data_IF_702376660380
#
_entry.id   IF_702376660380
#
_cell.length_a   1.000
_cell.length_b   1.000
_cell.length_c   1.000
_cell.angle_alpha   90.00
_cell.angle_beta   90.00
_cell.angle_gamma   90.00
#
_symmetry.space_group_name_H-M   'P 1'
#
loop_
_entity.id
_entity.type
_entity.pdbx_description
1 polymer ?
#
# COMPACT_ATOMS: atom_id res chain seq x y z
N UNK A 1 20.48 -33.49 20.66
CA UNK A 1 19.98 -32.08 20.37
C UNK A 1 19.85 -31.75 21.98
N UNK A 2 19.56 -30.37 22.46
CA UNK A 2 19.34 -30.11 23.95
C UNK A 2 17.91 -29.41 23.42
N UNK A 3 17.09 -29.47 24.53
CA UNK A 3 15.51 -29.66 24.43
C UNK A 3 15.23 -28.19 24.22
N UNK A 4 14.76 -27.87 23.27
CA UNK A 4 14.34 -26.26 23.37
C UNK A 4 13.85 -25.40 24.49
N UNK A 5 14.44 -24.29 24.67
CA UNK A 5 13.96 -23.85 26.07
C UNK A 5 12.41 -23.51 25.97
N UNK A 6 11.83 -22.60 26.88
CA UNK A 6 10.20 -22.91 26.63
C UNK A 6 9.92 -21.25 26.03
N UNK A 7 10.32 -20.54 26.54
CA UNK A 7 10.73 -19.18 25.96
C UNK A 7 10.75 -19.15 23.96
N UNK A 8 11.54 -20.32 23.53
CA UNK A 8 11.67 -20.73 22.45
C UNK A 8 10.71 -21.09 21.60
N UNK A 9 10.03 -22.37 22.39
CA UNK A 9 8.61 -22.68 21.78
C UNK A 9 7.86 -21.75 21.89
N UNK A 10 7.81 -20.85 23.10
CA UNK A 10 6.35 -19.87 23.07
C UNK A 10 6.28 -18.78 21.64
N UNK A 11 8.09 -18.42 21.44
CA UNK A 11 8.38 -17.60 19.77
C UNK A 11 7.97 -18.32 19.24
N UNK A 12 8.27 -19.77 18.67
CA UNK A 12 8.10 -20.32 17.87
C UNK A 12 6.30 -20.34 17.55
N UNK A 13 5.42 -20.60 18.56
CA UNK A 13 4.10 -20.57 18.84
C UNK A 13 3.51 -19.17 18.27
N UNK A 14 4.05 -18.08 18.87
CA UNK A 14 3.77 -16.54 18.20
C UNK A 14 4.18 -16.51 17.14
N UNK A 15 4.85 -16.71 16.83
CA UNK A 15 5.36 -16.29 15.23
C UNK A 15 4.23 -17.07 14.30
N UNK A 16 3.96 -18.50 14.78
CA UNK A 16 3.17 -19.58 13.97
C UNK A 16 1.77 -19.09 13.78
N UNK A 17 1.35 -18.27 14.96
CA UNK A 17 0.26 -18.12 15.20
C UNK A 17 0.21 -16.62 14.17
N UNK A 18 0.87 -16.03 14.42
CA UNK A 18 0.56 -14.54 13.42
C UNK A 18 0.39 -15.05 12.07
N UNK A 19 1.99 -15.57 11.45
CA UNK A 19 2.08 -16.41 10.32
C UNK A 19 0.26 -16.99 9.79
N UNK A 20 -0.29 -17.33 10.58
CA UNK A 20 -1.44 -18.64 10.09
C UNK A 20 -2.64 -17.02 10.28
N UNK A 21 -2.61 -16.47 10.78
CA UNK A 21 -3.33 -15.42 11.28
C UNK A 21 -3.33 -14.11 10.06
N UNK A 22 -2.33 -13.79 9.85
CA UNK A 22 -2.32 -12.80 8.19
C UNK A 22 -2.54 -13.83 6.88
N UNK A 23 -1.88 -15.02 7.16
CA UNK A 23 -2.21 -15.86 5.26
C UNK A 23 -3.77 -16.03 5.74
N UNK A 24 -4.58 -16.46 6.76
CA UNK A 24 -6.37 -16.74 6.71
C UNK A 24 -6.84 -15.12 6.26
N UNK A 25 -6.48 -13.94 7.01
CA UNK A 25 -7.39 -12.85 6.64
C UNK A 25 -6.64 -12.76 5.70
N UNK A 26 -5.82 -12.67 4.97
CA UNK A 26 -5.31 -12.29 3.63
C UNK A 26 -5.84 -13.20 2.21
N UNK A 27 -6.15 -14.27 2.81
CA UNK A 27 -6.74 -15.45 1.73
C UNK A 27 -8.24 -15.11 2.10
N UNK A 28 -9.11 -14.74 3.04
CA UNK A 28 -10.36 -14.10 3.16
C UNK A 28 -10.94 -13.08 2.55
N UNK A 29 -9.62 -12.26 2.53
CA UNK A 29 -9.61 -10.43 1.43
C UNK A 29 -10.07 -11.31 0.20
N UNK A 30 -9.21 -12.25 -0.38
CA UNK A 30 -9.41 -12.08 -1.98
C UNK A 30 -10.71 -13.05 -2.17
N UNK A 31 -11.03 -13.72 -1.26
CA UNK A 31 -12.24 -14.75 -1.48
C UNK A 31 -13.49 -13.82 -1.02
N UNK A 32 -13.57 -13.47 0.29
CA UNK A 32 -14.36 -13.25 1.04
C UNK A 32 -14.50 -11.33 0.55
N UNK A 33 -15.96 -10.25 1.15
CA UNK A 33 -16.00 -9.18 1.04
C UNK A 33 -15.51 -8.63 2.49
N UNK A 34 -15.22 -7.26 2.72
CA UNK A 34 -15.06 -7.19 4.24
C UNK A 34 -14.08 -7.82 5.17
N UNK A 35 -13.15 -8.23 4.42
CA UNK A 35 -12.15 -8.56 5.19
C UNK A 35 -10.67 -7.92 5.01
N UNK A 36 -9.85 -7.38 5.39
CA UNK A 36 -8.86 -6.38 5.77
C UNK A 36 -8.15 -7.04 4.19
N UNK A 37 -7.70 -5.76 3.82
CA UNK A 37 -6.55 -5.39 2.61
C UNK A 37 -5.12 -5.99 3.07
N UNK A 38 -4.56 -6.60 2.15
CA UNK A 38 -2.94 -6.99 2.76
C UNK A 38 -2.17 -5.73 3.24
N UNK A 39 -2.67 -4.27 2.79
CA UNK A 39 -2.53 -3.36 3.11
C UNK A 39 -3.00 -2.29 4.71
N UNK A 40 -3.76 -2.73 4.93
CA UNK A 40 -3.99 -2.83 6.23
C UNK A 40 -3.92 -3.72 7.56
N UNK A 41 -2.86 -4.76 6.64
CA UNK A 41 -2.34 -5.50 7.94
C UNK A 41 -0.41 -5.07 7.82
N UNK A 42 0.02 -4.20 7.05
CA UNK A 42 1.50 -3.77 7.24
C UNK A 42 1.42 -2.80 7.93
N UNK A 43 2.14 -2.40 9.04
CA UNK A 43 2.41 -1.52 9.48
C UNK A 43 3.56 -0.28 8.39
N UNK A 44 4.05 -0.57 7.71
CA UNK A 44 4.77 0.19 6.76
C UNK A 44 4.47 1.26 5.93
N UNK A 45 3.06 0.53 5.33
CA UNK A 45 1.59 1.40 4.89
C UNK A 45 1.59 2.52 5.26
N UNK A 46 1.55 2.53 6.81
CA UNK A 46 1.11 3.81 7.63
C UNK A 46 2.15 4.59 7.43
N UNK A 47 3.29 4.41 7.52
CA UNK A 47 4.63 5.38 7.85
C UNK A 47 4.38 6.07 6.28
N UNK A 48 4.19 5.53 4.91
CA UNK A 48 4.25 6.14 3.76
C UNK A 48 3.10 7.07 3.68
N UNK A 49 1.42 6.94 4.14
CA UNK A 49 0.62 7.60 4.24
C UNK A 49 0.75 8.92 5.08
N UNK A 50 1.76 8.57 6.33
CA UNK A 50 2.15 9.61 7.29
C UNK A 50 2.15 10.93 6.42
N UNK A 51 2.74 10.99 5.26
CA UNK A 51 3.10 12.28 4.57
C UNK A 51 1.89 13.38 4.06
N UNK A 52 1.27 12.08 3.79
CA UNK A 52 0.05 12.93 2.94
C UNK A 52 -1.14 13.04 3.87
N UNK A 53 -1.47 12.59 5.40
CA UNK A 53 -1.94 13.04 6.28
C UNK A 53 -0.94 14.37 6.48
N UNK A 54 0.16 14.19 7.12
CA UNK A 54 0.77 15.50 7.62
C UNK A 54 0.96 16.87 6.48
N UNK A 55 0.91 16.27 5.17
CA UNK A 55 0.79 17.83 4.21
C UNK A 55 -0.38 17.84 3.53
N UNK A 56 -1.42 17.33 3.13
CA UNK A 56 -2.89 17.72 2.60
C UNK A 56 -3.51 17.49 3.59
N UNK A 57 -3.22 16.90 4.81
CA UNK A 57 -4.39 16.47 5.79
C UNK A 57 -5.54 15.35 5.06
N UNK A 58 -5.17 14.58 4.37
CA UNK A 58 -6.13 14.12 3.55
C UNK A 58 -5.33 12.44 3.93
N UNK A 59 -6.13 11.31 3.82
CA UNK A 59 -5.82 9.79 3.93
C UNK A 59 -5.67 9.38 2.27
N UNK A 60 -4.51 8.38 2.04
CA UNK A 60 -4.33 7.95 0.65
C UNK A 60 -5.47 7.03 0.36
N UNK A 61 -5.89 6.71 -0.60
CA UNK A 61 -7.02 6.38 -1.57
C UNK A 61 -6.80 4.83 -1.17
N UNK A 62 -5.73 4.13 -0.75
CA UNK A 62 -5.93 2.50 -0.54
C UNK A 62 -5.09 2.29 0.70
N UNK A 63 -5.08 3.41 1.47
CA UNK A 63 -4.44 3.30 2.79
C UNK A 63 -5.98 2.95 3.96
N UNK A 64 -5.66 2.00 4.62
CA UNK A 64 -6.77 1.99 5.07
C UNK A 64 -6.35 2.33 7.13
N UNK A 65 -7.28 3.29 7.82
CA UNK A 65 -6.95 4.05 9.07
C UNK A 65 -6.32 2.74 10.01
N UNK A 66 -6.08 1.35 9.65
CA UNK A 66 -5.64 0.55 10.43
C UNK A 66 -3.82 0.67 10.03
N UNK A 67 -3.49 0.55 9.33
CA UNK A 67 -2.57 0.75 9.47
C UNK A 67 -1.32 2.00 9.99
N UNK A 68 -1.89 3.34 10.18
CA UNK A 68 -1.46 4.16 11.02
C UNK A 68 -1.54 3.78 12.70
N UNK A 69 -2.92 2.84 12.42
CA UNK A 69 -2.91 2.28 14.08
C UNK A 69 -1.54 1.00 14.57
N UNK A 70 -1.86 0.41 13.70
CA UNK A 70 -0.23 -0.89 13.28
C UNK A 70 0.75 0.24 13.14
N UNK A 71 1.30 0.54 12.93
CA UNK A 71 2.69 1.63 12.76
C UNK A 71 2.38 2.27 14.19
N UNK A 72 1.87 3.22 14.59
CA UNK A 72 1.64 3.98 15.88
C UNK A 72 2.17 2.69 17.52
N UNK A 73 1.10 1.12 17.44
CA UNK A 73 1.16 0.35 17.95
C UNK A 73 2.87 -0.30 18.12
N UNK A 74 3.40 -0.34 16.62
CA UNK A 74 4.85 -0.94 16.35
C UNK A 74 6.04 0.02 16.44
N UNK A 75 5.80 1.50 16.30
CA UNK A 75 6.65 2.54 16.98
C UNK A 75 6.69 2.42 18.77
N UNK A 76 5.45 2.61 19.65
CA UNK A 76 5.17 2.74 20.88
C UNK A 76 6.46 0.88 21.31
N UNK A 77 5.89 -0.48 20.64
CA UNK A 77 6.75 -1.38 20.94
C UNK A 77 8.03 -1.30 20.45
N UNK A 78 8.56 -0.42 19.81
CA UNK A 78 9.98 -0.27 19.57
C UNK A 78 10.59 0.55 20.48
N UNK A 79 9.93 1.54 20.48
CA UNK A 79 10.35 2.10 22.28
C UNK A 79 10.49 1.58 23.25
N UNK A 80 9.46 0.91 23.45
CA UNK A 80 9.92 -0.03 24.86
C UNK A 80 10.56 -1.06 25.07
N UNK A 81 10.62 -2.00 23.42
CA UNK A 81 10.75 -3.11 23.75
C UNK A 81 11.76 -3.47 22.67
N UNK A 82 12.17 -2.73 21.98
CA UNK A 82 13.38 -2.33 20.65
C UNK A 82 12.75 -3.05 19.65
N UNK A 83 12.93 -3.65 18.27
CA UNK A 83 12.49 -4.39 17.57
C UNK A 83 11.85 -6.06 17.62
N UNK A 84 11.47 -5.96 18.87
CA UNK A 84 10.42 -6.90 19.06
C UNK A 84 9.31 -7.59 17.96
N UNK A 85 9.05 -6.31 17.84
CA UNK A 85 8.05 -6.55 16.14
C UNK A 85 8.58 -7.93 15.12
N UNK A 86 9.57 -7.53 14.82
CA UNK A 86 10.55 -8.04 13.82
C UNK A 86 10.85 -9.61 14.11
N UNK A 87 11.10 -9.76 15.52
CA UNK A 87 11.07 -10.89 16.50
C UNK A 87 10.08 -12.16 16.66
N UNK A 88 8.76 -11.77 16.60
CA UNK A 88 8.05 -12.29 17.38
C UNK A 88 6.73 -11.91 16.95
N UNK A 89 6.61 -11.36 15.76
CA UNK A 89 4.97 -11.14 15.40
C UNK A 89 5.15 -11.17 13.50
N UNK A 90 6.22 -10.20 13.31
CA UNK A 90 6.17 -9.97 11.85
C UNK A 90 6.01 -11.30 10.56
N UNK A 91 5.21 -11.63 10.05
CA UNK A 91 4.67 -12.75 9.15
C UNK A 91 6.03 -12.88 8.35
N UNK A 92 6.19 -12.22 7.30
CA UNK A 92 7.47 -12.29 6.80
C UNK A 92 9.05 -12.56 7.33
N UNK A 93 9.06 -12.09 8.51
CA UNK A 93 10.06 -12.60 9.30
C UNK A 93 9.96 -13.95 9.87
N UNK A 94 9.25 -14.77 10.02
CA UNK A 94 8.98 -15.79 10.07
C UNK A 94 8.65 -16.63 8.97
N UNK A 95 8.90 -16.06 7.71
CA UNK A 95 8.90 -17.51 6.42
C UNK A 95 10.27 -17.32 6.22
N UNK A 96 11.03 -15.76 6.30
CA UNK A 96 12.34 -15.92 6.11
C UNK A 96 12.81 -16.72 7.11
N UNK A 97 12.72 -17.07 8.20
CA UNK A 97 12.68 -17.91 9.45
C UNK A 97 12.99 -19.48 9.27
N UNK A 98 12.12 -19.48 8.82
CA UNK A 98 11.68 -21.12 7.63
C UNK A 98 12.21 -21.36 6.84
N UNK A 99 12.57 -20.66 5.97
CA UNK A 99 13.77 -21.21 4.77
C UNK A 99 14.86 -21.35 5.38
N UNK A 100 15.13 -20.33 6.10
CA UNK A 100 16.67 -20.47 6.98
C UNK A 100 16.91 -21.59 7.63
N UNK A 101 15.75 -22.01 8.69
CA UNK A 101 15.96 -23.10 9.27
C UNK A 101 16.27 -24.64 8.47
N UNK A 102 15.22 -24.40 7.32
CA UNK A 102 15.15 -25.51 6.22
C UNK A 102 16.52 -25.60 5.84
N UNK A 103 17.13 -24.38 5.01
CA UNK A 103 18.44 -24.49 4.87
C UNK A 103 19.54 -24.59 5.43
N UNK A 104 19.68 -24.70 6.81
CA UNK A 104 20.43 -25.17 7.96
C UNK A 104 20.21 -26.63 8.50
N UNK A 105 19.06 -27.34 7.85
CA UNK A 105 18.67 -28.36 8.26
C UNK A 105 19.28 -28.91 6.93
N UNK A 106 19.23 -28.83 6.00
CA UNK A 106 19.61 -29.79 4.64
C UNK A 106 21.29 -29.65 4.39
N UNK A 107 21.42 -28.20 4.67
CA UNK A 107 23.11 -27.62 4.51
C UNK A 107 24.32 -28.53 5.42
N UNK A 108 23.20 -28.53 7.07
CA UNK A 108 24.05 -28.74 7.70
C UNK A 108 25.34 -27.58 8.64
N UNK A 109 25.05 -26.86 7.61
CA UNK A 109 26.07 -25.39 7.98
C UNK A 109 25.28 -24.53 8.05
N UNK A 110 25.46 -23.74 8.90
CA UNK A 110 24.75 -22.07 9.10
C UNK A 110 25.86 -20.96 8.46
N UNK A 111 25.24 -20.34 7.04
CA UNK A 111 26.54 -19.32 6.33
C UNK A 111 26.56 -18.58 7.72
N UNK A 112 27.94 -17.58 7.58
CA UNK A 112 27.73 -16.17 8.45
C UNK A 112 28.44 -15.43 7.34
N UNK A 113 27.94 -14.56 6.92
CA UNK A 113 28.79 -13.28 6.08
C UNK A 113 29.44 -12.75 7.22
N UNK A 114 30.73 -12.76 6.29
CA UNK A 114 31.81 -11.51 6.85
C UNK A 114 31.47 -10.47 7.38
N UNK A 115 32.01 -9.63 8.33
CA UNK A 115 31.47 -8.43 8.50
C UNK A 115 31.84 -7.46 7.92
N UNK A 116 32.83 -7.25 6.55
CA UNK A 116 32.97 -6.38 5.73
C UNK A 116 32.36 -6.22 5.15
N UNK A 117 31.47 -7.09 4.14
CA UNK A 117 30.64 -7.27 3.45
C UNK A 117 29.34 -6.76 4.38
N UNK A 118 28.87 -7.52 5.26
CA UNK A 118 27.88 -7.92 5.96
C UNK A 118 27.40 -5.88 6.66
N UNK A 119 28.35 -5.35 6.94
CA UNK A 119 28.22 -3.94 7.65
C UNK A 119 27.55 -2.85 6.61
N UNK A 120 28.30 -2.81 5.07
CA UNK A 120 28.04 -2.13 4.54
C UNK A 120 26.76 -2.35 3.39
N UNK A 121 26.45 -3.94 3.38
CA UNK A 121 25.01 -4.05 3.19
C UNK A 121 23.75 -3.69 3.76
N UNK A 122 24.01 -3.52 5.13
CA UNK A 122 23.12 -3.16 5.85
C UNK A 122 22.78 -1.56 5.95
N UNK A 123 23.19 -1.11 5.06
CA UNK A 123 22.78 0.36 4.34
C UNK A 123 21.63 0.69 3.63
N UNK A 124 21.83 -0.49 2.96
CA UNK A 124 20.65 -0.55 1.46
C UNK A 124 19.59 -0.92 2.11
N UNK A 125 18.88 -1.09 2.99
CA UNK A 125 17.71 -0.90 3.68
C UNK A 125 17.62 0.31 3.71
N UNK A 126 18.17 1.30 4.22
CA UNK A 126 17.90 2.83 4.34
C UNK A 126 18.16 3.55 3.28
N UNK A 127 18.99 3.20 2.29
CA UNK A 127 18.74 3.25 1.27
C UNK A 127 17.38 3.38 0.44
N UNK A 128 16.41 2.19 0.18
CA UNK A 128 15.35 1.68 0.22
C UNK A 128 14.51 2.47 0.74
N UNK A 129 14.66 2.37 2.62
CA UNK A 129 13.54 3.50 2.85
C UNK A 129 13.69 5.16 2.59
N UNK A 130 14.49 5.49 2.30
CA UNK A 130 14.53 7.01 2.05
C UNK A 130 14.18 6.96 0.83
N UNK A 131 14.57 6.21 -0.49
CA UNK A 131 14.63 6.37 -1.41
C UNK A 131 12.65 6.24 -1.72
N UNK A 132 12.39 4.89 -1.11
CA UNK A 132 10.99 4.83 -1.28
C UNK A 132 9.83 5.79 -0.49
N UNK A 133 11.04 6.45 0.42
CA UNK A 133 9.49 7.76 1.10
C UNK A 133 10.05 9.24 0.31
N UNK A 134 10.93 9.17 -0.58
CA UNK A 134 10.91 10.24 -1.41
C UNK A 134 10.47 10.05 -2.75
N UNK A 135 10.06 8.82 -3.24
CA UNK A 135 9.26 9.10 -4.44
C UNK A 135 8.06 8.94 -4.40
N UNK A 136 7.45 7.77 -3.23
CA UNK A 136 6.12 8.74 -2.32
C UNK A 136 5.80 9.74 -2.31
N UNK A 137 6.64 10.16 -1.90
CA UNK A 137 6.33 12.01 -1.49
C UNK A 137 6.09 12.47 -2.86
N UNK A 138 6.93 12.06 -4.35
CA UNK A 138 7.01 12.70 -5.16
C UNK A 138 5.87 12.89 -6.22
N UNK A 139 5.37 11.53 -5.84
CA UNK A 139 4.65 10.97 -7.21
C UNK A 139 3.27 11.21 -6.19
N UNK A 140 2.99 11.04 -5.03
CA UNK A 140 1.61 11.40 -4.38
C UNK A 140 0.67 10.07 -4.37
N UNK A 141 1.42 8.72 -4.42
CA UNK A 141 1.13 7.34 -4.54
C UNK A 141 1.88 6.42 -3.67
N UNK A 142 1.67 5.14 -3.33
CA UNK A 142 2.10 4.25 -2.64
C UNK A 142 3.09 3.59 -3.71
N UNK A 143 4.40 4.11 -4.18
CA UNK A 143 5.32 3.08 -5.08
C UNK A 143 5.30 2.02 -4.58
N UNK A 144 5.79 1.75 -3.39
CA UNK A 144 6.43 0.50 -3.01
C UNK A 144 5.36 -0.84 -3.44
N UNK A 145 4.11 -0.44 -3.47
CA UNK A 145 3.05 -1.68 -3.56
C UNK A 145 3.44 -2.83 -4.43
N UNK A 146 3.83 -2.15 -5.94
CA UNK A 146 3.71 -3.55 -6.57
C UNK A 146 5.38 -4.03 -6.04
N UNK A 147 6.17 -3.58 -5.56
CA UNK A 147 7.83 -4.11 -5.08
C UNK A 147 7.59 -4.59 -3.93
N UNK A 148 6.51 -4.29 -2.68
CA UNK A 148 6.58 -5.26 -2.00
C UNK A 148 6.47 -6.77 -1.33
N UNK A 149 7.03 -7.61 -1.44
CA UNK A 149 7.21 -8.74 -0.98
C UNK A 149 5.97 -9.31 -0.04
N UNK A 150 5.42 -8.49 1.12
CA UNK A 150 4.46 -8.83 1.79
C UNK A 150 3.11 -8.80 1.12
N UNK A 151 3.18 -7.57 0.16
CA UNK A 151 1.66 -7.29 -0.92
C UNK A 151 1.81 -8.67 -1.68
N UNK A 152 2.73 -8.76 -2.36
CA UNK A 152 2.85 -10.18 -3.14
C UNK A 152 2.16 -11.27 -2.53
N UNK A 153 3.01 -11.58 -0.90
CA UNK A 153 2.26 -12.75 -0.21
C UNK A 153 0.99 -12.96 -0.07
N UNK A 154 0.21 -11.80 0.54
CA UNK A 154 -0.97 -11.48 0.31
C UNK A 154 -1.84 -12.15 -1.00
N UNK A 155 -1.41 -11.63 -1.90
CA UNK A 155 -1.97 -11.92 -3.17
C UNK A 155 -1.74 -13.15 -3.52
N UNK A 156 -1.51 -14.36 -2.81
CA UNK A 156 -0.79 -15.13 -3.53
C UNK A 156 -2.01 -16.19 -3.90
N UNK A 157 -3.02 -16.11 -2.56
CA UNK A 157 -4.36 -16.62 -3.25
C UNK A 157 -5.37 -16.25 -4.48
N UNK A 158 -4.86 -14.48 -5.06
CA UNK A 158 -5.87 -14.59 -6.02
C UNK A 158 -5.88 -15.11 -7.20
N UNK A 159 -4.43 -16.45 -7.60
CA UNK A 159 -4.34 -16.44 -8.77
C UNK A 159 -3.16 -16.13 -9.15
N UNK A 160 -2.92 -17.14 -9.66
CA UNK A 160 -1.34 -16.42 -10.86
C UNK A 160 -1.16 -15.33 -12.13
N UNK A 161 -2.33 -15.35 -12.39
CA UNK A 161 -2.24 -14.15 -13.55
C UNK A 161 -2.80 -12.75 -12.87
N UNK A 162 -3.73 -12.36 -11.70
CA UNK A 162 -3.21 -11.41 -11.43
C UNK A 162 -2.31 -10.82 -10.43
N UNK A 163 -1.77 -11.86 -10.12
CA UNK A 163 -0.52 -11.65 -9.14
C UNK A 163 0.94 -11.64 -9.96
N UNK A 164 0.63 -12.13 -11.16
CA UNK A 164 1.61 -11.63 -11.93
C UNK A 164 1.66 -9.92 -12.70
N UNK A 165 0.25 -9.88 -13.21
CA UNK A 165 -0.10 -8.44 -13.83
C UNK A 165 0.17 -7.52 -12.83
N UNK A 166 -0.11 -7.27 -11.71
CA UNK A 166 -0.45 -6.19 -10.24
C UNK A 166 1.23 -6.19 -9.75
N UNK A 167 1.78 -7.76 -9.48
CA UNK A 167 2.59 -7.63 -8.23
C UNK A 167 3.62 -8.52 -8.69
N UNK A 168 3.86 -8.82 -9.71
CA UNK A 168 4.95 -9.53 -10.19
C UNK A 168 6.57 -9.31 -10.08
N UNK A 169 6.90 -7.93 -9.68
CA UNK A 169 8.16 -7.43 -9.29
C UNK A 169 8.19 -7.99 -7.57
N UNK A 170 6.96 -7.48 -6.79
CA UNK A 170 7.07 -8.10 -5.26
C UNK A 170 7.18 -9.34 -5.21
N UNK A 171 6.82 -10.19 -6.25
CA UNK A 171 6.46 -11.85 -5.86
C UNK A 171 8.48 -12.61 -6.29
N UNK A 172 8.93 -11.64 -7.39
CA UNK A 172 10.13 -12.29 -7.79
C UNK A 172 11.26 -11.40 -6.34
N UNK A 173 10.78 -10.27 -5.73
CA UNK A 173 11.46 -9.92 -4.44
C UNK A 173 11.02 -10.95 -3.48
N UNK A 174 10.18 -11.68 -2.97
CA UNK A 174 9.48 -12.30 -2.41
C UNK A 174 10.53 -13.62 -2.51
N UNK A 175 10.26 -14.53 -4.10
CA UNK A 175 11.34 -15.65 -4.20
C UNK A 175 12.76 -15.38 -3.75
N UNK A 176 12.76 -14.95 -4.47
CA UNK A 176 14.85 -14.26 -4.24
C UNK A 176 15.01 -14.00 -2.76
N UNK A 177 13.91 -13.42 -1.83
CA UNK A 177 14.54 -13.19 -0.50
C UNK A 177 14.23 -14.31 0.26
N UNK A 178 13.45 -15.38 0.16
CA UNK A 178 13.11 -16.81 0.55
C UNK A 178 14.26 -17.45 0.06
N UNK A 179 14.37 -17.35 -1.58
CA UNK A 179 15.90 -17.87 -2.01
C UNK A 179 16.83 -17.91 -1.37
N UNK A 180 17.18 -17.08 -1.13
CA UNK A 180 18.84 -16.26 -0.37
C UNK A 180 18.43 -16.44 1.40
N UNK A 181 16.92 -16.08 1.54
CA UNK A 181 17.30 -16.72 3.11
C UNK A 181 17.38 -18.12 3.49
N UNK A 182 17.29 -19.53 2.32
CA UNK A 182 17.90 -20.54 2.59
C UNK A 182 19.35 -20.56 2.75
N UNK A 183 19.90 -19.75 2.48
CA UNK A 183 21.12 -19.90 2.70
C UNK A 183 21.75 -19.02 3.51
N UNK A 184 20.98 -17.53 4.23
CA UNK A 184 21.75 -16.95 4.87
C UNK A 184 20.16 -16.47 5.33
N UNK A 185 19.61 -16.99 6.73
CA UNK A 185 18.54 -16.49 7.47
C UNK A 185 18.24 -15.04 7.51
N UNK A 186 16.86 -14.54 7.29
CA UNK A 186 16.77 -13.17 7.28
C UNK A 186 17.31 -12.69 6.21
N UNK A 187 17.21 -12.71 5.56
CA UNK A 187 18.35 -11.91 3.97
C UNK A 187 17.73 -10.39 4.11
N UNK A 188 16.70 -10.48 3.67
CA UNK A 188 15.76 -9.39 3.05
C UNK A 188 15.23 -8.15 4.97
N UNK A 189 15.27 -9.39 5.58
CA UNK A 189 14.89 -8.20 6.83
C UNK A 189 16.40 -7.71 7.34
N UNK A 190 17.39 -8.02 6.99
CA UNK A 190 18.98 -7.41 7.32
C UNK A 190 19.03 -6.08 5.80
N UNK A 191 18.84 -6.73 4.76
CA UNK A 191 19.43 -5.95 3.85
C UNK A 191 18.64 -4.78 3.07
N UNK A 192 17.30 -5.54 2.92
CA UNK A 192 15.86 -4.71 1.86
C UNK A 192 15.00 -4.20 2.29
N UNK A 193 14.22 -4.16 4.03
CA UNK A 193 13.26 -4.24 4.50
C UNK A 193 13.23 -2.89 5.36
N UNK A 194 12.11 -1.98 4.49
CA UNK A 194 12.33 -0.93 4.88
C UNK A 194 11.54 -0.21 6.16
N UNK A 195 10.64 -0.61 6.71
CA UNK A 195 9.68 -1.00 8.20
C UNK A 195 11.17 -1.71 8.84
N UNK A 196 12.09 -2.42 8.92
CA UNK A 196 13.40 -3.25 9.12
C UNK A 196 14.16 -1.85 9.70
N UNK A 197 14.60 -0.85 8.66
CA UNK A 197 15.30 0.28 8.86
C UNK A 197 14.91 1.25 9.78
N UNK A 198 13.34 1.67 9.48
CA UNK A 198 12.74 2.65 10.15
C UNK A 198 12.55 2.31 11.34
N UNK A 199 12.38 0.77 11.92
CA UNK A 199 12.15 0.42 13.79
C UNK A 199 13.50 0.43 13.83
N UNK A 200 14.63 0.09 13.38
CA UNK A 200 15.89 0.38 14.14
C UNK A 200 16.48 1.30 14.12
N UNK A 201 15.75 2.59 13.28
CA UNK A 201 16.11 3.85 14.30
C UNK A 201 15.06 4.25 15.21
N UNK A 202 14.08 3.86 15.54
CA UNK A 202 13.07 3.94 16.20
C UNK A 202 13.43 3.18 17.85
N UNK A 203 14.06 1.95 17.60
CA UNK A 203 14.29 1.09 18.61
C UNK A 203 15.89 1.26 19.13
N UNK A 204 16.92 2.54 18.75
CA UNK A 204 18.04 3.29 19.01
C UNK A 204 17.25 4.05 20.86
N UNK A 205 16.84 4.39 20.44
CA UNK A 205 15.27 5.10 21.77
C UNK A 205 15.38 4.39 23.45
N UNK A 206 15.50 2.79 22.06
CA UNK A 206 14.83 1.89 23.69
C UNK A 206 15.81 2.13 24.79
N UNK A 207 15.04 1.59 25.99
CA UNK A 207 15.70 1.47 27.44
C UNK A 207 16.01 -0.18 27.32
N UNK A 208 15.16 -0.77 26.47
CA UNK A 208 15.85 -2.47 26.77
C UNK A 208 16.93 -2.43 26.13
N UNK A 209 17.79 -3.17 26.82
CA UNK A 209 19.09 -3.69 26.32
C UNK A 209 19.45 -5.01 27.02
N UNK A 210 20.28 -6.24 26.25
CA UNK A 210 20.77 -7.31 26.58
C UNK A 210 22.24 -6.98 26.89
N UNK A 211 22.37 -7.20 28.32
CA UNK A 211 23.35 -7.19 28.91
C UNK A 211 24.75 -8.58 29.00
N UNK A 212 25.39 -8.24 28.65
CA UNK A 212 27.02 -9.51 28.55
C UNK A 212 27.61 -8.90 30.16
N UNK A 213 27.39 -9.70 31.08
CA UNK A 213 28.61 -10.63 32.35
C UNK A 213 29.88 -10.99 31.57
N UNK A 214 31.58 -10.06 31.41
CA UNK A 214 32.28 -10.41 31.19
C UNK A 214 33.22 -11.64 32.23
N UNK A 215 32.45 -11.56 33.22
CA UNK A 215 33.24 -12.07 34.31
C UNK A 215 32.85 -13.33 34.51
N UNK A 216 31.49 -13.85 33.69
CA UNK A 216 30.96 -14.88 33.99
C UNK A 216 30.87 -15.67 32.74
N UNK A 217 31.03 -15.10 31.62
CA UNK A 217 31.35 -15.32 30.19
C UNK A 217 32.24 -16.06 29.99
N UNK A 218 32.13 -17.37 29.41
CA UNK A 218 33.39 -18.56 29.02
C UNK A 218 33.54 -18.64 27.80
N UNK A 219 33.25 -17.63 26.81
CA UNK A 219 33.75 -17.36 25.52
C UNK A 219 33.47 -17.96 24.13
N UNK A 220 32.43 -18.74 24.49
CA UNK A 220 32.22 -20.35 23.91
C UNK A 220 31.59 -19.77 22.45
N UNK A 221 31.12 -18.62 22.24
CA UNK A 221 30.35 -18.41 20.84
C UNK A 221 29.03 -18.24 20.42
N UNK A 222 28.47 -19.23 21.18
CA UNK A 222 27.22 -19.69 21.00
C UNK A 222 26.08 -19.03 20.81
N UNK A 223 26.31 -17.81 21.41
CA UNK A 223 25.44 -16.25 21.41
C UNK A 223 25.65 -15.61 20.38
N UNK A 224 26.69 -15.56 19.36
CA UNK A 224 26.59 -15.41 18.13
C UNK A 224 26.53 -15.69 16.99
N UNK A 225 26.98 -17.16 17.46
CA UNK A 225 26.60 -18.28 16.57
C UNK A 225 25.07 -18.67 16.29
N UNK A 226 24.44 -18.59 17.19
CA UNK A 226 22.65 -18.71 17.11
C UNK A 226 22.22 -17.66 16.73
N UNK A 227 22.88 -15.73 16.64
CA UNK A 227 21.84 -14.93 16.60
C UNK A 227 21.75 -15.00 15.10
N UNK A 228 19.85 -14.75 14.74
CA UNK A 228 19.79 -15.22 13.56
C UNK A 228 20.19 -13.83 12.56
N UNK A 229 20.95 -12.65 13.25
CA UNK A 229 20.63 -11.22 12.50
C UNK A 229 22.23 -10.86 12.44
N UNK A 230 22.77 -12.15 12.78
CA UNK A 230 24.99 -12.01 12.64
C UNK A 230 24.73 -11.09 13.70
N UNK A 231 24.79 -10.90 14.78
CA UNK A 231 25.06 -10.08 16.02
C UNK A 231 26.35 -10.42 16.85
N UNK A 232 27.53 -9.90 16.76
CA UNK A 232 28.34 -10.34 17.53
C UNK A 232 28.10 -10.02 18.93
N UNK A 233 27.69 -11.19 19.57
CA UNK A 233 26.94 -11.01 21.52
C UNK A 233 28.22 -11.52 22.10
N UNK A 234 29.32 -12.14 21.58
CA UNK A 234 30.42 -12.57 22.46
C UNK A 234 31.34 -11.33 22.81
N UNK A 235 31.49 -10.60 21.67
CA UNK A 235 32.01 -9.57 22.11
C UNK A 235 32.06 -8.01 22.92
N UNK A 236 30.53 -8.10 23.11
CA UNK A 236 29.85 -6.91 23.10
C UNK A 236 28.99 -7.37 24.74
N UNK A 237 29.53 -6.07 25.89
CA UNK A 237 28.76 -5.55 26.67
C UNK A 237 27.27 -5.04 26.67
N UNK A 238 27.19 -4.16 26.08
CA UNK A 238 25.57 -4.05 25.81
C UNK A 238 24.83 -3.77 24.74
N UNK A 239 24.51 -4.79 24.05
CA UNK A 239 24.04 -5.56 23.08
C UNK A 239 22.95 -4.36 22.59
N UNK A 240 23.81 -3.15 21.89
CA UNK A 240 23.26 -2.21 21.13
C UNK A 240 22.76 -2.08 19.85
N UNK A 241 23.57 -3.33 18.89
CA UNK A 241 22.81 -3.41 17.75
C UNK A 241 21.67 -2.40 17.38
N UNK A 242 21.51 -1.77 16.27
CA UNK A 242 20.17 -1.73 15.18
C UNK A 242 19.62 -2.68 14.67
N UNK A 243 20.53 -3.68 14.41
CA UNK A 243 20.06 -5.16 14.19
C UNK A 243 19.46 -6.03 15.15
N UNK A 244 19.22 -5.76 16.75
CA UNK A 244 18.66 -6.98 17.42
C UNK A 244 17.32 -6.39 17.52
N UNK A 245 16.86 -8.21 16.48
CA UNK A 245 15.21 -8.07 17.07
C UNK A 245 14.74 -8.36 18.39
N UNK A 246 15.81 -8.12 19.55
CA UNK A 246 15.55 -9.00 20.89
C UNK A 246 14.24 -10.20 20.51
N UNK A 247 14.99 -11.38 20.12
CA UNK A 247 14.09 -12.52 19.69
C UNK A 247 14.39 -13.93 20.63
N UNK A 248 15.56 -12.97 21.95
CA UNK A 248 15.90 -14.14 23.31
C UNK A 248 16.63 -15.01 23.28
N UNK A 249 16.93 -15.68 21.57
CA UNK A 249 18.17 -16.52 20.82
C UNK A 249 19.24 -16.83 21.90
N UNK A 250 19.95 -15.69 21.80
CA UNK A 250 20.88 -15.51 22.32
C UNK A 250 21.25 -15.96 24.35
N UNK A 251 19.94 -15.34 25.02
CA UNK A 251 19.77 -15.03 26.36
C UNK A 251 19.69 -16.81 26.59
N UNK A 252 18.70 -17.46 26.00
CA UNK A 252 18.59 -18.62 26.03
C UNK A 252 19.33 -19.98 25.90
N UNK A 253 20.11 -20.09 24.95
CA UNK A 253 20.87 -21.20 24.05
C UNK A 253 22.43 -20.73 25.43
N UNK A 254 22.51 -19.61 26.25
CA UNK A 254 23.47 -19.76 26.83
C UNK A 254 23.44 -21.03 27.91
N UNK A 255 24.95 -21.26 27.64
CA UNK A 255 24.86 -22.61 29.02
C UNK A 255 25.31 -22.25 30.24
N UNK A 256 25.70 -21.35 30.77
CA UNK A 256 25.95 -20.73 31.66
C UNK A 256 24.89 -20.66 32.73
N UNK A 257 24.60 -20.91 33.92
CA UNK A 257 23.51 -20.75 34.55
C UNK A 257 23.54 -19.48 35.15
N UNK A 258 24.75 -18.60 35.62
CA UNK A 258 24.53 -17.45 35.59
C UNK A 258 24.41 -16.58 35.45
N UNK A 259 23.50 -15.33 35.25
CA UNK A 259 22.75 -14.37 34.55
C UNK A 259 23.84 -13.49 33.24
N UNK A 260 24.71 -14.38 33.21
CA UNK A 260 25.93 -13.85 31.87
C UNK A 260 25.35 -13.09 30.87
N UNK A 261 24.05 -13.49 30.38
CA UNK A 261 23.27 -12.44 29.20
C UNK A 261 21.78 -12.21 29.97
N UNK A 262 21.89 -11.07 30.38
CA UNK A 262 20.67 -10.65 31.15
C UNK A 262 19.39 -9.63 29.97
N UNK A 263 18.40 -9.43 30.61
CA UNK A 263 18.09 -8.85 29.71
C UNK A 263 17.69 -7.74 31.07
N UNK A 264 17.69 -6.46 30.64
CA UNK A 264 17.46 -5.29 31.57
C UNK A 264 16.67 -4.25 30.75
N UNK A 265 15.85 -3.56 31.71
CA UNK A 265 14.87 -2.53 31.41
C UNK A 265 15.30 -1.52 32.46
N UNK A 266 16.24 -0.37 32.02
CA UNK A 266 16.92 0.72 32.77
C UNK A 266 17.44 0.06 33.40
N UNK A 267 17.27 -0.40 34.87
CA UNK A 267 18.07 -1.23 36.22
C UNK A 267 17.66 -2.40 36.48
N UNK A 268 16.32 -2.57 36.20
CA UNK A 268 16.10 -4.44 36.00
C UNK A 268 15.88 -5.23 35.87
N UNK A 269 16.66 -6.27 36.28
CA UNK A 269 16.23 -8.01 35.45
C UNK A 269 15.10 -8.35 35.42
N UNK A 270 14.91 -8.63 33.65
CA UNK A 270 13.61 -9.11 33.09
C UNK A 270 13.97 -10.64 32.77
N UNK A 271 13.22 -11.49 33.00
CA UNK A 271 13.10 -13.04 32.57
C UNK A 271 12.92 -12.89 31.36
N UNK A 272 12.96 -13.36 30.61
CA UNK A 272 13.25 -13.31 28.63
C UNK A 272 11.54 -14.00 28.47
N UNK A 273 10.92 -14.65 29.76
CA UNK A 273 9.30 -15.24 29.78
C UNK A 273 8.39 -14.03 29.63
N UNK A 274 9.02 -12.78 30.37
CA UNK A 274 8.40 -11.59 31.20
C UNK A 274 8.31 -10.84 29.73
N UNK A 275 9.12 -10.52 29.29
CA UNK A 275 9.77 -9.65 27.91
C UNK A 275 8.78 -9.88 27.04
N UNK A 276 8.37 -11.36 26.57
CA UNK A 276 7.56 -12.15 25.80
C UNK A 276 6.50 -11.61 26.04
N UNK A 277 5.63 -12.07 27.02
CA UNK A 277 4.47 -11.18 27.34
C UNK A 277 4.10 -10.30 27.65
N UNK A 278 5.09 -9.41 28.22
CA UNK A 278 4.70 -7.71 27.81
C UNK A 278 4.85 -7.36 26.51
N UNK A 279 5.39 -7.50 25.67
CA UNK A 279 5.61 -7.19 23.81
C UNK A 279 4.47 -7.92 23.41
N UNK A 280 3.54 -9.06 23.83
CA UNK A 280 3.03 -9.47 23.08
C UNK A 280 1.33 -8.95 23.27
N UNK A 281 1.78 -8.78 24.80
CA UNK A 281 0.39 -7.87 25.55
C UNK A 281 0.34 -6.45 25.44
N UNK A 282 1.39 -5.61 25.00
CA UNK A 282 1.26 -4.36 25.02
C UNK A 282 0.48 -4.69 22.96
N UNK A 283 1.25 -5.29 22.14
CA UNK A 283 0.97 -5.40 20.75
C UNK A 283 -0.59 -5.46 20.83
N UNK A 284 -0.70 -6.69 21.35
CA UNK A 284 -2.59 -6.92 21.32
C UNK A 284 -3.28 -6.31 21.81
N UNK A 285 -3.15 -5.84 23.28
CA UNK A 285 -4.13 -4.71 23.56
C UNK A 285 -3.98 -2.84 22.89
N UNK A 286 -2.95 -2.81 22.50
CA UNK A 286 -3.37 -1.63 21.53
C UNK A 286 -4.04 -1.67 20.13
N UNK A 287 -3.65 -2.80 19.54
CA UNK A 287 -4.72 -3.44 18.54
C UNK A 287 -6.27 -3.57 19.03
N UNK A 288 -6.57 -4.12 20.29
CA UNK A 288 -7.77 -4.49 20.27
C UNK A 288 -8.50 -3.35 20.90
N UNK A 289 -7.87 -2.16 21.55
CA UNK A 289 -8.57 -0.90 22.26
C UNK A 289 -8.57 -0.46 20.77
N UNK A 290 -7.83 -0.16 19.86
CA UNK A 290 -8.10 0.65 18.74
C UNK A 290 -9.34 0.12 17.66
N UNK A 291 -9.75 -1.09 17.57
CA UNK A 291 -10.40 -2.04 17.32
C UNK A 291 -11.72 -1.63 17.79
N UNK A 292 -12.46 -1.65 19.07
CA UNK A 292 -12.86 -1.64 19.68
C UNK A 292 -13.59 -0.36 19.69
N UNK A 293 -12.55 0.53 19.69
CA UNK A 293 -12.69 2.29 19.91
C UNK A 293 -13.13 2.65 18.05
N UNK A 294 -13.50 1.87 17.44
CA UNK A 294 -13.67 2.25 15.91
C UNK A 294 -12.44 2.78 15.03
N UNK A 295 -11.27 3.18 15.49
CA UNK A 295 -9.98 3.50 15.38
C UNK A 295 -9.30 2.52 14.24
N UNK A 296 -9.06 1.60 14.40
CA UNK A 296 -8.50 0.36 13.77
C UNK A 296 -9.45 -0.13 12.96
N UNK A 297 -10.28 0.08 11.75
CA UNK A 297 -10.79 -0.22 11.07
C UNK A 297 -10.00 -1.16 10.26
N UNK A 298 -10.60 -2.76 10.68
CA UNK A 298 -9.56 -3.59 9.82
C UNK A 298 -10.67 -4.21 8.37
N UNK A 299 -12.00 -4.33 8.31
CA UNK A 299 -12.60 -3.82 7.30
C UNK A 299 -12.97 -3.20 6.56
N UNK A 300 -13.49 -3.09 5.27
CA UNK A 300 -13.62 -1.33 4.67
C UNK A 300 -15.16 -1.66 5.05
N UNK A 301 -15.43 -0.34 5.03
CA UNK A 301 -16.72 -0.20 5.20
C UNK A 301 -17.24 -0.59 3.77
N UNK A 302 -18.76 -1.37 3.54
CA UNK A 302 -18.97 -1.50 2.32
C UNK A 302 -19.61 -0.32 1.92
N UNK A 303 -19.62 0.14 0.63
CA UNK A 303 -19.98 1.40 -0.04
C UNK A 303 -21.48 1.61 -0.10
N UNK A 304 -22.09 0.57 0.06
CA UNK A 304 -23.34 1.18 0.89
C UNK A 304 -23.68 1.41 1.95
N UNK A 305 -22.74 1.13 2.76
CA UNK A 305 -23.15 1.82 4.33
C UNK A 305 -22.41 3.46 4.55
N UNK A 306 -21.17 3.63 3.68
CA UNK A 306 -20.82 4.74 3.16
C UNK A 306 -21.68 5.77 2.51
N UNK A 307 -22.45 5.13 1.99
CA UNK A 307 -23.62 6.05 0.86
C UNK A 307 -24.54 6.52 2.36
N UNK A 308 -24.75 6.06 2.94
CA UNK A 308 -25.61 6.43 4.29
C UNK A 308 -25.34 7.42 4.62
N UNK A 309 -24.01 7.53 4.95
CA UNK A 309 -23.04 8.46 5.92
C UNK A 309 -22.72 9.62 5.11
N UNK A 310 -23.07 10.20 3.79
CA UNK A 310 -23.68 11.30 3.49
C UNK A 310 -21.87 12.04 3.02
N UNK A 311 -20.71 11.10 2.52
CA UNK A 311 -19.44 10.95 2.62
C UNK A 311 -18.91 10.22 1.29
N UNK A 312 -20.28 10.48 0.58
CA UNK A 312 -19.90 8.82 -1.05
C UNK A 312 -18.77 9.88 -1.76
N UNK A 313 -17.83 9.58 -2.78
CA UNK A 313 -16.94 9.91 -3.64
C UNK A 313 -16.79 8.81 -3.94
N UNK A 314 -16.81 8.90 -5.95
CA UNK A 314 -16.59 7.76 -6.51
C UNK A 314 -15.04 6.83 -6.15
N UNK A 315 -14.23 7.76 -5.71
CA UNK A 315 -13.18 7.37 -4.88
C UNK A 315 -12.96 6.38 -4.18
N UNK A 316 -14.69 5.73 -2.97
CA UNK A 316 -14.67 4.97 -2.96
C UNK A 316 -14.45 3.85 -3.18
N UNK A 317 -14.99 3.56 -4.76
CA UNK A 317 -14.98 2.53 -5.06
C UNK A 317 -13.95 1.70 -4.95
N UNK A 318 -13.92 0.42 -4.70
CA UNK A 318 -12.88 -0.48 -4.89
C UNK A 318 -12.89 -1.68 -5.70
N UNK A 319 -11.73 -2.27 -5.85
CA UNK A 319 -11.78 -3.74 -6.93
C UNK A 319 -12.73 -4.73 -6.44
N UNK A 320 -12.60 -4.86 -5.26
CA UNK A 320 -13.52 -5.80 -4.56
C UNK A 320 -15.18 -5.73 -4.36
N UNK A 321 -15.20 -4.35 -4.43
CA UNK A 321 -17.14 -3.68 -4.83
C UNK A 321 -17.71 -4.33 -6.24
N UNK A 322 -18.76 -4.87 -5.81
CA UNK A 322 -19.47 -5.00 -6.57
C UNK A 322 -20.32 -4.06 -7.67
N UNK A 323 -20.75 -4.37 -8.82
CA UNK A 323 -21.82 -4.18 -9.79
C UNK A 323 -22.66 -3.54 -9.07
N UNK A 324 -23.67 -3.96 -8.62
CA UNK A 324 -24.73 -3.87 -7.83
C UNK A 324 -24.82 -2.68 -6.62
N UNK A 325 -23.62 -3.01 -5.83
CA UNK A 325 -23.08 -2.20 -4.87
C UNK A 325 -22.46 -0.87 -5.25
N UNK A 326 -22.29 -0.58 -6.10
CA UNK A 326 -22.13 0.67 -6.86
C UNK A 326 -23.23 1.26 -7.53
N UNK A 327 -23.76 0.52 -8.60
CA UNK A 327 -24.98 1.33 -8.65
C UNK A 327 -26.51 1.73 -7.95
N UNK A 328 -26.51 0.36 -6.45
CA UNK A 328 -26.92 1.26 -5.00
C UNK A 328 -26.66 2.55 -4.69
N UNK A 329 -25.51 2.30 -4.46
CA UNK A 329 -24.42 3.57 -3.68
C UNK A 329 -24.72 4.38 -4.12
N UNK A 330 -24.58 4.70 -5.36
CA UNK A 330 -24.48 6.08 -6.07
C UNK A 330 -26.02 5.93 -6.80
N UNK A 331 -27.19 6.03 -6.62
CA UNK A 331 -28.15 5.75 -7.33
C UNK A 331 -28.36 5.87 -8.99
N UNK A 332 -27.72 4.91 -9.55
CA UNK A 332 -27.14 4.79 -10.81
C UNK A 332 -28.48 3.95 -11.81
N UNK A 333 -28.92 4.71 -12.79
CA UNK A 333 -29.27 3.60 -13.77
C UNK A 333 -28.45 2.50 -14.10
N UNK A 334 -29.34 1.45 -14.45
CA UNK A 334 -28.27 0.31 -14.69
C UNK A 334 -27.93 0.11 -16.23
N UNK A 335 -28.90 0.56 -17.17
CA UNK A 335 -28.64 0.39 -18.34
C UNK A 335 -27.95 1.61 -18.96
N UNK A 336 -27.87 2.99 -18.05
CA UNK A 336 -26.86 3.66 -18.66
C UNK A 336 -24.96 3.20 -17.90
N UNK A 337 -25.52 3.11 -17.06
CA UNK A 337 -23.74 2.11 -16.77
C UNK A 337 -23.27 1.03 -17.49
N UNK A 338 -24.15 0.27 -18.00
CA UNK A 338 -23.31 -0.76 -18.46
C UNK A 338 -22.99 -0.33 -20.07
N UNK A 339 -24.24 0.69 -20.50
CA UNK A 339 -23.90 1.20 -21.98
C UNK A 339 -22.73 1.74 -21.80
N UNK A 340 -22.30 2.74 -20.35
CA UNK A 340 -20.77 3.92 -20.77
C UNK A 340 -20.11 3.14 -20.43
N UNK A 341 -19.83 1.36 -19.95
CA UNK A 341 -18.48 0.47 -19.41
C UNK A 341 -18.66 0.14 -20.80
N UNK A 342 -19.42 -0.19 -21.86
CA UNK A 342 -19.56 -1.33 -22.65
C UNK A 342 -19.66 -2.57 -22.37
N UNK A 343 -20.28 -2.94 -21.41
CA UNK A 343 -20.78 -4.10 -20.74
C UNK A 343 -21.80 -4.87 -21.14
N UNK A 344 -21.70 -6.19 -21.21
CA UNK A 344 -22.69 -7.02 -21.61
C UNK A 344 -23.54 -7.52 -20.50
N UNK A 345 -24.96 -7.56 -20.00
CA UNK A 345 -25.81 -7.85 -18.93
C UNK A 345 -25.54 -9.39 -18.80
N UNK A 346 -25.61 -9.95 -20.00
CA UNK A 346 -25.89 -11.01 -19.72
C UNK A 346 -24.69 -12.25 -19.46
N UNK A 347 -23.45 -11.43 -19.68
CA UNK A 347 -22.12 -12.14 -19.57
C UNK A 347 -21.43 -11.65 -18.09
N UNK A 348 -21.69 -10.69 -17.25
CA UNK A 348 -21.33 -9.91 -16.26
C UNK A 348 -22.45 -9.31 -15.37
N UNK A 349 -22.79 -10.08 -14.32
CA UNK A 349 -24.27 -10.22 -13.71
C UNK A 349 -24.03 -8.70 -12.45
N UNK A 350 -24.57 -8.52 -11.83
CA UNK A 350 -24.64 -7.55 -10.90
C UNK A 350 -23.59 -7.63 -9.39
N UNK A 351 -23.96 -9.09 -9.14
CA UNK A 351 -22.73 -9.44 -8.31
C UNK A 351 -21.38 -9.73 -8.67
N UNK A 352 -20.68 -9.65 -9.65
CA UNK A 352 -19.30 -9.49 -10.31
C UNK A 352 -18.66 -8.17 -9.41
N UNK A 353 -17.51 -8.94 -8.83
CA UNK A 353 -16.61 -7.51 -8.13
C UNK A 353 -16.01 -6.84 -9.66
N UNK A 354 -16.07 -5.75 -9.31
CA UNK A 354 -14.97 -4.84 -10.30
C UNK A 354 -13.91 -5.40 -10.88
N UNK A 355 -13.02 -6.13 -10.01
CA UNK A 355 -11.52 -6.62 -10.84
C UNK A 355 -11.79 -7.85 -11.98
N UNK A 356 -13.04 -8.45 -11.10
CA UNK A 356 -13.18 -9.53 -12.14
C UNK A 356 -13.84 -9.12 -13.41
N UNK A 357 -14.07 -7.91 -13.65
CA UNK A 357 -14.73 -7.85 -14.79
C UNK A 357 -13.84 -7.71 -16.24
N UNK A 358 -12.55 -7.75 -16.07
CA UNK A 358 -11.67 -7.18 -17.54
C UNK A 358 -11.32 -8.83 -17.51
N UNK A 359 -11.66 -10.14 -16.89
CA UNK A 359 -11.36 -11.28 -16.98
C UNK A 359 -12.41 -11.68 -17.72
N UNK A 360 -13.96 -11.45 -17.29
CA UNK A 360 -15.07 -12.26 -17.78
C UNK A 360 -15.55 -11.59 -18.84
N UNK A 361 -15.54 -10.17 -18.98
CA UNK A 361 -15.30 -9.26 -20.26
C UNK A 361 -14.51 -9.31 -21.44
N UNK A 362 -13.39 -10.04 -21.35
CA UNK A 362 -12.41 -10.22 -21.83
C UNK A 362 -11.13 -9.15 -22.06
N UNK A 363 -11.18 -8.01 -21.86
CA UNK A 363 -10.59 -7.01 -21.35
C UNK A 363 -9.25 -7.20 -21.15
N UNK A 364 -8.40 -6.85 -22.01
CA UNK A 364 -6.64 -6.58 -21.50
C UNK A 364 -6.79 -5.45 -21.07
N UNK A 365 -6.33 -5.35 -20.06
CA UNK A 365 -5.93 -3.70 -19.30
C UNK A 365 -7.06 -3.37 -18.42
N UNK A 366 -7.93 -3.83 -17.72
CA UNK A 366 -8.60 -3.67 -17.00
C UNK A 366 -8.85 -3.24 -15.36
N UNK A 367 -8.76 -1.61 -15.26
CA UNK A 367 -8.38 -1.17 -14.03
C UNK A 367 -9.93 -0.44 -13.86
N UNK A 368 -9.49 -0.34 -12.05
CA UNK A 368 -11.00 0.13 -11.15
C UNK A 368 -11.59 1.56 -11.31
N UNK A 369 -10.22 1.98 -11.77
CA UNK A 369 -10.44 3.49 -12.11
C UNK A 369 -11.16 3.69 -13.75
N UNK A 370 -11.20 2.81 -14.25
CA UNK A 370 -12.60 3.17 -15.29
C UNK A 370 -13.75 3.17 -14.90
N UNK A 371 -14.23 2.14 -13.49
CA UNK A 371 -15.00 2.24 -13.43
C UNK A 371 -15.68 3.64 -12.61
N UNK A 372 -14.49 4.05 -11.89
CA UNK A 372 -14.78 5.34 -10.53
C UNK A 372 -15.18 6.75 -11.97
N UNK A 373 -14.23 6.43 -12.89
CA UNK A 373 -14.15 7.87 -14.35
C UNK A 373 -15.52 7.47 -14.60
N UNK A 374 -16.39 5.96 -15.04
CA UNK A 374 -17.20 6.29 -15.50
C UNK A 374 -18.45 6.91 -14.94
N UNK A 375 -18.57 6.40 -13.30
CA UNK A 375 -18.82 7.35 -12.24
C UNK A 375 -19.03 8.45 -12.05
N UNK A 376 -17.75 9.26 -11.68
CA UNK A 376 -17.80 10.55 -12.34
C UNK A 376 -18.62 11.21 -13.34
N UNK A 377 -18.87 11.12 -14.44
CA UNK A 377 -19.02 10.98 -15.86
C UNK A 377 -20.66 11.19 -15.39
N UNK A 378 -21.54 10.15 -15.38
CA UNK A 378 -22.58 9.83 -14.95
C UNK A 378 -23.39 10.62 -14.14
N UNK A 379 -22.79 11.27 -13.12
CA UNK A 379 -23.15 11.78 -11.75
C UNK A 379 -23.24 13.87 -12.19
N UNK A 380 -21.79 13.58 -12.71
CA UNK A 380 -22.16 15.11 -14.12
C UNK A 380 -23.13 15.35 -14.59
N UNK A 381 -23.59 14.13 -15.49
CA UNK A 381 -25.15 14.57 -15.83
C UNK A 381 -26.15 14.60 -15.46
N UNK A 382 -25.87 13.79 -14.51
CA UNK A 382 -27.40 14.19 -13.82
C UNK A 382 -27.57 15.23 -13.04
N UNK A 383 -25.91 15.79 -12.32
CA UNK A 383 -26.19 17.72 -11.78
C UNK A 383 -26.67 18.66 -12.95
N UNK A 384 -25.79 18.43 -14.19
CA UNK A 384 -26.13 19.25 -14.75
C UNK A 384 -27.70 19.45 -15.40
N UNK A 385 -28.32 18.40 -15.63
CA UNK A 385 -29.72 18.05 -15.86
C UNK A 385 -30.70 18.43 -14.80
N UNK A 386 -30.78 18.66 -13.75
CA UNK A 386 -30.82 19.35 -12.29
C UNK A 386 -30.97 20.95 -12.80
N UNK A 387 -29.85 21.61 -13.49
CA UNK A 387 -30.01 22.66 -13.26
C UNK A 387 -30.99 23.23 -14.64
N UNK A 388 -31.62 22.93 -15.27
CA UNK A 388 -32.69 22.91 -16.39
C UNK A 388 -33.77 23.10 -15.99
N UNK A 389 -34.01 22.21 -14.97
CA UNK A 389 -35.48 21.72 -14.74
C UNK A 389 -36.59 23.02 -13.46
N UNK A 390 -35.42 24.12 -13.41
CA UNK A 390 -35.87 25.18 -12.21
C UNK A 390 -36.42 26.64 -12.24
N UNK A 391 -37.45 26.47 -13.24
CA UNK A 391 -37.74 27.88 -14.11
C UNK A 391 -39.38 28.02 -13.80
N UNK A 392 -39.52 28.27 -12.54
CA UNK A 392 -41.61 28.45 -12.40
C UNK A 392 -41.42 30.32 -13.07
N UNK A 393 -42.42 30.37 -13.98
CA UNK A 393 -43.15 31.85 -14.04
C UNK A 393 -42.96 32.94 -13.26
N UNK A 394 -42.78 34.11 -14.15
CA UNK A 394 -42.56 35.33 -13.49
C UNK A 394 -44.24 36.36 -13.74
N UNK A 395 -44.86 37.07 -13.34
CA UNK A 395 -45.76 38.02 -13.48
C UNK A 395 -46.22 38.75 -12.49
N UNK A 396 -46.41 40.42 -12.37
CA UNK A 396 -45.76 41.12 -12.26
C UNK A 396 -45.89 42.37 -11.43
N UNK A 397 -45.29 42.75 -10.67
CA UNK A 397 -45.23 44.66 -10.24
C UNK A 397 -44.31 45.75 -9.89
N UNK A 398 -44.03 46.66 -10.53
CA UNK A 398 -43.49 47.67 -10.38
C UNK A 398 -42.27 48.15 -9.85
N UNK A 399 -41.48 48.99 -10.64
CA UNK A 399 -41.11 50.46 -9.96
C UNK A 399 -40.24 50.97 -10.39
N UNK A 400 -39.92 51.86 -11.53
CA UNK A 400 -38.74 52.94 -11.05
C UNK A 400 -37.67 52.78 -12.08
N UNK A 401 -37.47 53.91 -13.10
CA UNK A 401 -36.28 54.08 -14.07
C UNK A 401 -36.02 55.67 -13.39
N UNK A 402 -35.57 55.85 -14.02
CA UNK A 402 -33.68 55.78 -15.29
C UNK A 402 -32.67 56.84 -14.46
N UNK A 403 -31.55 56.38 -15.15
CA UNK A 403 -30.84 57.55 -15.73
C UNK A 403 -29.43 56.26 -16.83
N UNK A 404 -30.01 56.69 -17.84
CA UNK A 404 -29.08 56.84 -18.68
C UNK A 404 -27.58 56.89 -19.32
N UNK A 405 -27.89 56.41 -20.91
CA UNK A 405 -26.54 56.54 -21.46
C UNK A 405 -25.35 55.65 -21.70
N UNK A 406 -24.65 55.08 -22.50
CA UNK A 406 -24.86 55.22 -23.75
C UNK A 406 -24.72 54.25 -24.90
N UNK A 407 -24.57 53.16 -25.93
CA UNK A 407 -24.01 52.85 -27.37
C UNK A 407 -22.55 52.20 -27.35
N UNK A 408 -22.39 50.82 -27.56
CA UNK A 408 -22.57 50.89 -28.83
C UNK A 408 -22.53 49.33 -29.26
N UNK A 409 -22.80 48.59 -30.45
CA UNK A 409 -23.25 47.26 -31.01
C UNK A 409 -22.14 46.90 -31.30
N UNK A 410 -21.85 45.01 -31.28
CA UNK A 410 -20.57 44.54 -32.41
C UNK A 410 -20.36 42.93 -31.53
N UNK A 411 -20.73 42.16 -31.89
CA UNK A 411 -21.28 40.60 -31.88
C UNK A 411 -20.20 40.06 -31.16
N UNK A 412 -20.73 39.39 -29.66
CA UNK A 412 -20.44 38.15 -29.05
C UNK A 412 -20.05 37.17 -29.93
N UNK A 413 -19.20 36.44 -30.30
CA UNK A 413 -18.69 34.82 -30.73
C UNK A 413 -18.66 34.23 -29.61
N UNK A 414 -19.63 33.26 -28.66
CA UNK A 414 -20.03 32.29 -27.90
C UNK A 414 -18.72 30.96 -28.41
N UNK A 415 -17.88 30.79 -27.81
CA UNK A 415 -17.18 29.39 -27.68
C UNK A 415 -16.97 28.89 -26.44
N UNK A 416 -17.83 28.15 -25.58
CA UNK A 416 -17.73 27.83 -24.77
C UNK A 416 -17.03 26.46 -24.68
N UNK A 417 -16.03 25.79 -24.66
CA UNK A 417 -15.83 24.43 -23.83
C UNK A 417 -15.60 23.30 -24.60
N UNK A 418 -14.88 23.58 -26.00
CA UNK A 418 -14.81 22.33 -26.79
C UNK A 418 -13.36 21.43 -25.90
N UNK A 419 -13.64 20.40 -25.41
CA UNK A 419 -12.53 19.70 -24.77
C UNK A 419 -11.61 18.83 -25.78
N UNK A 420 -10.16 18.85 -26.14
CA UNK A 420 -10.03 17.78 -27.04
C UNK A 420 -9.73 16.64 -26.02
N UNK A 421 -10.21 15.19 -26.56
CA UNK A 421 -9.70 14.16 -25.93
C UNK A 421 -8.11 13.17 -26.48
N UNK A 422 -7.57 12.50 -26.63
CA UNK A 422 -6.57 11.81 -27.55
C UNK A 422 -7.22 11.11 -28.32
N UNK A 423 -8.10 10.73 -27.71
CA UNK A 423 -8.89 9.67 -28.42
C UNK A 423 -9.17 9.85 -29.92
N UNK A 424 -10.28 11.22 -29.96
CA UNK A 424 -10.79 11.75 -31.04
C UNK A 424 -9.70 12.12 -32.43
N UNK A 425 -10.55 11.27 -33.41
CA UNK A 425 -9.53 11.72 -35.35
C UNK A 425 -10.31 13.43 -35.29
N UNK A 426 -9.13 13.54 -36.27
CA UNK A 426 -9.03 15.12 -36.51
C UNK A 426 -10.29 15.45 -37.13
N UNK A 427 -11.03 13.98 -37.59
CA UNK A 427 -12.70 14.32 -38.47
C UNK A 427 -13.87 14.47 -37.82
N UNK A 428 -13.47 14.04 -36.38
CA UNK A 428 -14.33 14.57 -35.09
C UNK A 428 -14.23 15.62 -34.92
N UNK A 429 -13.23 15.99 -34.56
CA UNK A 429 -12.76 17.55 -33.91
C UNK A 429 -13.23 18.36 -35.25
N UNK A 430 -13.47 18.62 -36.12
CA UNK A 430 -13.61 18.99 -37.34
C UNK A 430 -15.12 19.25 -36.92
N UNK A 431 -15.93 17.86 -37.25
CA UNK A 431 -17.20 17.89 -36.86
C UNK A 431 -17.53 18.60 -35.60
N UNK A 432 -17.25 18.28 -34.63
CA UNK A 432 -17.76 19.02 -33.18
C UNK A 432 -17.10 20.47 -32.79
N UNK A 433 -16.51 21.11 -34.03
CA UNK A 433 -16.06 22.36 -33.81
C UNK A 433 -16.72 22.95 -35.55
N UNK A 434 -17.42 22.30 -36.56
CA UNK A 434 -18.16 23.00 -37.69
C UNK A 434 -17.18 23.38 -38.32
N UNK A 435 -15.93 23.25 -38.44
CA UNK A 435 -14.82 23.42 -38.95
C UNK A 435 -14.33 22.70 -39.96
N UNK A 436 -13.68 22.70 -41.01
CA UNK A 436 -12.72 21.37 -42.13
C UNK A 436 -11.99 20.62 -41.59
N UNK A 437 -11.52 19.97 -41.70
CA UNK A 437 -10.42 19.13 -41.08
C UNK A 437 -9.12 19.99 -41.37
N UNK A 438 -8.93 20.40 -42.42
CA UNK A 438 -7.97 21.04 -43.09
C UNK A 438 -7.44 22.43 -42.20
N UNK A 439 -8.24 23.37 -41.60
CA UNK A 439 -8.37 24.23 -40.60
C UNK A 439 -8.12 23.95 -39.23
N UNK A 440 -9.01 22.90 -38.57
CA UNK A 440 -8.33 22.06 -37.61
C UNK A 440 -6.69 21.71 -37.10
N UNK A 441 -6.53 20.90 -38.32
CA UNK A 441 -4.61 20.64 -38.41
C UNK A 441 -4.21 21.94 -38.69
N UNK A 442 -4.55 22.93 -39.38
CA UNK A 442 -3.68 24.27 -39.42
C UNK A 442 -3.74 24.92 -37.99
N UNK A 443 -4.78 24.75 -37.13
CA UNK A 443 -4.83 25.70 -35.85
C UNK A 443 -4.21 24.88 -35.01
N UNK A 444 -4.23 23.06 -34.77
CA UNK A 444 -3.39 22.48 -34.31
C UNK A 444 -1.95 22.27 -34.36
N UNK A 445 -1.51 23.01 -35.35
CA UNK A 445 0.12 22.96 -35.88
C UNK A 445 0.50 21.75 -36.59
N UNK A 446 -0.30 20.62 -36.67
CA UNK A 446 -0.22 19.42 -37.58
C UNK A 446 0.42 19.38 -39.00
N UNK A 447 1.04 18.45 -38.95
CA UNK A 447 1.79 18.73 -40.55
C UNK A 447 0.57 18.18 -41.75
N UNK A 448 0.60 18.66 -42.92
CA UNK A 448 -0.41 18.74 -43.53
C UNK A 448 -1.12 16.76 -44.12
N UNK A 449 0.03 15.89 -44.10
CA UNK A 449 0.09 14.98 -44.56
C UNK A 449 -0.35 13.87 -42.97
N UNK A 450 -0.75 14.54 -41.95
CA UNK A 450 -0.90 13.64 -40.59
C UNK A 450 -2.92 13.03 -41.29
N UNK A 451 -2.88 11.64 -40.97
CA UNK A 451 -4.41 11.14 -41.22
C UNK A 451 -5.35 11.42 -40.58
N UNK A 452 -6.25 11.79 -40.86
CA UNK A 452 -7.79 12.54 -40.53
C UNK A 452 -8.38 11.07 -39.56
N UNK A 453 -8.25 10.38 -40.13
CA UNK A 453 -8.84 9.20 -39.75
C UNK A 453 -8.64 8.35 -38.31
N UNK A 454 -7.77 8.59 -38.05
CA UNK A 454 -6.96 8.20 -37.02
C UNK A 454 -6.59 8.79 -35.82
N UNK A 455 -6.96 7.82 -34.28
CA UNK A 455 -6.87 8.73 -33.23
C UNK A 455 -5.53 9.49 -32.53
N UNK A 456 -5.87 10.85 -32.05
CA UNK A 456 -4.25 11.65 -31.78
C UNK A 456 -3.69 11.16 -31.15
N UNK A 457 -4.01 10.48 -29.81
CA UNK A 457 -3.15 9.37 -29.16
C UNK A 457 -1.88 8.58 -29.85
N UNK A 458 -2.87 7.84 -30.86
CA UNK A 458 -1.85 6.80 -31.59
C UNK A 458 -0.65 7.09 -32.67
N UNK A 459 -0.74 8.62 -32.97
CA UNK A 459 0.06 9.29 -33.93
C UNK A 459 0.67 10.26 -32.67
N UNK A 460 1.04 10.57 -31.78
CA UNK A 460 1.73 11.32 -31.04
C UNK A 460 3.20 11.18 -30.88
N UNK A 461 3.10 10.06 -31.08
CA UNK A 461 4.81 9.68 -31.08
C UNK A 461 5.50 9.91 -32.41
N UNK A 462 4.28 9.62 -33.72
CA UNK A 462 4.81 10.01 -34.96
C UNK A 462 5.35 10.93 -35.43
N UNK A 463 4.37 11.93 -34.69
CA UNK A 463 4.39 13.50 -34.93
C UNK A 463 5.11 14.44 -34.09
N UNK A 464 5.66 13.75 -33.21
CA UNK A 464 6.08 14.57 -32.28
C UNK A 464 5.09 15.49 -31.32
N UNK A 465 3.95 15.50 -31.02
CA UNK A 465 3.34 16.83 -30.03
C UNK A 465 2.55 15.86 -28.88
N UNK A 466 2.22 16.68 -28.06
CA UNK A 466 1.19 15.94 -26.61
C UNK A 466 -0.21 16.45 -26.78
N UNK A 467 -1.06 15.39 -26.52
CA UNK A 467 -1.76 15.94 -26.17
C UNK A 467 -2.35 17.46 -25.40
N UNK A 468 -1.95 17.68 -24.19
CA UNK A 468 -1.99 18.55 -23.54
C UNK A 468 -1.27 20.08 -24.47
N UNK A 469 -0.41 19.53 -25.32
CA UNK A 469 -0.17 21.22 -25.83
C UNK A 469 -0.63 21.21 -26.84
N UNK A 470 -1.65 19.84 -27.35
CA UNK A 470 -2.52 20.47 -28.37
C UNK A 470 -3.74 21.31 -28.22
N UNK A 471 -4.35 20.67 -26.53
CA UNK A 471 -5.32 21.43 -26.28
C UNK A 471 -5.19 23.06 -25.83
N UNK A 472 -4.10 23.59 -25.64
CA UNK A 472 -3.66 24.99 -25.72
C UNK A 472 -3.31 25.75 -26.71
N UNK A 473 -3.49 24.83 -28.03
CA UNK A 473 -3.86 25.57 -29.05
C UNK A 473 -5.38 25.31 -29.78
N UNK A 474 -6.30 25.24 -28.93
CA UNK A 474 -7.39 24.96 -29.47
C UNK A 474 -8.21 25.63 -28.46
N UNK A 475 -7.63 26.55 -27.78
CA UNK A 475 -8.31 27.88 -26.69
C UNK A 475 -7.48 29.01 -27.17
#
# INVERSE_FOLDING_TARGET
MKKPHSVQIFRLFSLGFFLALVTILTVLHQKLPGFPSVDALCPFGGLEGLYKLVAENAILQKIQPSSFVLLGATIILALVAGRFFCGWICALGVLQGIFGWLGKKLLKKRFIMPKVIDRPLRWLKYIALFGILYFTWKAGTLIIRPYDPFAAYGHLAAGFSELWEEFAIGLIILIVSLGLSFFYERFFCKYLCPLGAFLALVSRLSPFRIRRDNQTCIHCSLCTKTCPMNIDVEHTANITSLECINCQECVTICPTKKSTLSNTWWRKKLSPFTIALIGLGISITLVSVAALTGQARFSDIPLSEKAKTASLSPDDIKGSTTLGEVLESFHLEKQDFYQALQLSETKIPLETRIKDIGTLAGITNWETETVREVVRNLLSKATNSQQIETLPQKQPSSGQTPSSSSKTEGPSSQTEGFFLEGTMTIQEIANSLKLSPEEVIKRLGLPKDIPIDKPLRDMKDTYGYTIPGLREKLR
#
